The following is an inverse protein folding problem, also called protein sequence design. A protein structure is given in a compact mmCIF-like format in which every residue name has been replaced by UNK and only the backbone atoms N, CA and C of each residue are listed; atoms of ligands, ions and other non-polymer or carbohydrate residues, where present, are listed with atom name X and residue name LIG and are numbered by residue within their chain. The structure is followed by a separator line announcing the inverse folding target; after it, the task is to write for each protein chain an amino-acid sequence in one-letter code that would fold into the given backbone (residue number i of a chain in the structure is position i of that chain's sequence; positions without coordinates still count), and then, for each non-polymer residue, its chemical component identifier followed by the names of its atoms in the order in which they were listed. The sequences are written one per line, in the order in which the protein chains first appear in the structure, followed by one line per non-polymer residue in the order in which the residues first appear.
data_IF_476887897692
#
_entry.id   IF_476887897692
#
_cell.length_a   1.000
_cell.length_b   1.000
_cell.length_c   1.000
_cell.angle_alpha   90.00
_cell.angle_beta   90.00
_cell.angle_gamma   90.00
#
_symmetry.space_group_name_H-M   'P 1'
#
loop_
_entity.id
_entity.type
_entity.pdbx_description
1 polymer ?
#
# COMPACT_ATOMS: atom_id res chain seq x y z
N UNK A 1 22.67 -5.45 -10.83
CA UNK A 1 21.78 -5.33 -9.91
C UNK A 1 20.41 -6.13 -10.61
N UNK A 2 20.36 -7.12 -9.35
CA UNK A 2 19.26 -8.44 -8.41
C UNK A 2 17.88 -7.81 -8.83
N UNK A 3 17.28 -8.51 -8.96
CA UNK A 3 15.84 -8.20 -8.92
C UNK A 3 15.35 -7.35 -7.70
N UNK A 4 15.69 -7.94 -6.47
CA UNK A 4 15.41 -7.46 -4.96
C UNK A 4 16.37 -6.01 -5.35
N UNK A 5 17.44 -5.35 -5.60
CA UNK A 5 18.40 -4.59 -5.53
C UNK A 5 17.34 -3.40 -6.39
N UNK A 6 17.07 -3.90 -7.47
CA UNK A 6 16.07 -3.29 -8.63
C UNK A 6 14.63 -2.54 -7.39
N UNK A 7 13.94 -3.57 -7.27
CA UNK A 7 13.11 -2.99 -6.26
C UNK A 7 13.76 -2.28 -4.95
N UNK A 8 14.43 -2.05 -4.28
CA UNK A 8 14.88 -1.60 -3.16
C UNK A 8 15.13 -0.12 -3.46
N UNK A 9 16.01 -0.12 -4.60
CA UNK A 9 16.41 1.69 -5.22
C UNK A 9 14.95 2.43 -5.33
N UNK A 10 13.72 1.40 -5.47
CA UNK A 10 12.62 2.10 -5.51
C UNK A 10 12.01 2.57 -4.19
N UNK A 11 12.39 2.44 -3.47
CA UNK A 11 12.27 2.30 -1.88
C UNK A 11 12.66 3.57 -1.26
N UNK A 12 13.38 4.30 -1.41
CA UNK A 12 14.26 5.28 -1.27
C UNK A 12 13.71 5.91 -0.13
N UNK A 13 12.53 6.60 0.49
CA UNK A 13 11.68 7.31 0.81
C UNK A 13 11.72 6.33 2.62
N UNK A 14 11.82 4.81 2.18
CA UNK A 14 11.92 4.09 3.62
C UNK A 14 13.64 3.81 4.41
N UNK A 15 14.25 4.28 2.84
CA UNK A 15 15.85 4.25 3.28
C UNK A 15 16.19 5.68 4.07
N UNK A 16 15.38 6.65 3.60
CA UNK A 16 15.79 8.10 3.93
C UNK A 16 14.67 7.89 5.42
N UNK A 17 14.00 7.33 5.42
CA UNK A 17 13.04 7.40 6.97
C UNK A 17 14.34 7.18 8.24
N UNK A 18 14.93 5.34 7.39
CA UNK A 18 15.81 4.73 8.46
C UNK A 18 17.04 5.91 8.62
N UNK A 19 17.67 6.63 7.55
CA UNK A 19 19.16 7.24 7.88
C UNK A 19 18.54 8.69 9.10
N UNK A 20 17.38 9.15 8.71
CA UNK A 20 16.62 10.05 10.15
C UNK A 20 17.16 9.74 11.37
N UNK A 21 17.28 8.29 11.23
CA UNK A 21 16.94 7.58 12.64
C UNK A 21 18.14 6.88 13.35
N UNK A 22 19.05 6.66 12.86
CA UNK A 22 20.28 5.53 12.95
C UNK A 22 21.27 5.84 12.30
N UNK A 23 22.69 6.02 12.61
CA UNK A 23 24.18 6.08 12.28
C UNK A 23 23.89 5.38 11.12
N UNK A 24 24.83 5.81 9.99
CA UNK A 24 24.87 6.13 8.47
C UNK A 24 25.12 4.50 8.11
N UNK A 25 26.30 3.68 8.69
CA UNK A 25 26.98 2.21 8.52
C UNK A 25 25.46 1.55 9.31
N UNK A 26 24.90 1.46 10.44
CA UNK A 26 23.69 0.64 11.08
C UNK A 26 22.89 0.78 10.08
N UNK A 27 22.53 1.68 9.32
CA UNK A 27 21.23 2.06 8.16
C UNK A 27 21.17 1.20 7.02
N UNK A 28 22.74 1.46 6.53
CA UNK A 28 23.54 0.61 5.64
C UNK A 28 23.36 -0.75 5.51
N UNK A 29 23.51 -1.64 6.38
CA UNK A 29 23.91 -2.53 6.84
C UNK A 29 22.31 -3.14 6.98
N UNK A 30 21.18 -2.52 7.68
CA UNK A 30 20.05 -2.85 7.57
C UNK A 30 19.71 -2.91 6.46
N UNK A 31 19.48 -1.81 5.48
CA UNK A 31 19.13 -1.93 4.36
C UNK A 31 19.49 -3.05 3.38
N UNK A 32 20.62 -3.50 3.82
CA UNK A 32 21.72 -4.43 3.03
C UNK A 32 20.59 -5.62 3.42
N UNK A 33 20.87 -6.15 4.58
CA UNK A 33 19.83 -7.53 5.03
C UNK A 33 18.54 -7.51 4.73
N UNK A 34 17.78 -6.39 4.61
CA UNK A 34 16.22 -6.02 4.08
C UNK A 34 16.02 -6.49 2.51
N UNK A 35 17.50 -6.16 1.73
CA UNK A 35 17.17 -6.58 -0.06
C UNK A 35 17.58 -7.50 0.04
N UNK A 36 18.18 -8.97 1.18
CA UNK A 36 18.75 -10.12 0.85
C UNK A 36 17.45 -10.69 1.67
N UNK A 37 16.77 -10.37 2.37
CA UNK A 37 15.33 -10.56 3.32
C UNK A 37 14.49 -10.86 1.86
N UNK A 38 14.49 -9.96 1.00
CA UNK A 38 13.41 -9.49 -0.14
C UNK A 38 13.92 -10.37 -1.12
N UNK A 39 15.02 -10.70 -1.27
CA UNK A 39 15.47 -11.68 -2.82
C UNK A 39 15.12 -13.32 -1.89
N UNK A 40 15.27 -13.83 -0.47
CA UNK A 40 14.39 -14.84 -0.14
C UNK A 40 12.97 -15.07 0.01
N UNK A 41 12.47 -13.56 0.05
CA UNK A 41 10.92 -14.09 -0.66
C UNK A 41 10.28 -13.94 -1.64
N UNK A 42 11.13 -13.06 -2.68
CA UNK A 42 10.85 -13.63 -3.87
C UNK A 42 11.09 -14.91 -4.83
N UNK A 43 12.18 -15.43 -4.15
CA UNK A 43 12.36 -17.15 -4.72
C UNK A 43 11.59 -18.20 -3.93
N UNK A 44 11.57 -17.73 -2.27
CA UNK A 44 9.95 -18.73 -2.16
C UNK A 44 8.84 -18.50 -2.58
N UNK A 45 7.95 -17.13 -2.91
CA UNK A 45 7.10 -17.13 -3.66
C UNK A 45 7.48 -16.84 -5.15
N UNK A 46 8.14 -17.28 -5.43
CA UNK A 46 8.36 -16.99 -7.48
C UNK A 46 7.02 -17.61 -8.05
N UNK A 47 6.24 -18.96 -7.38
CA UNK A 47 5.50 -19.48 -8.40
C UNK A 47 3.91 -18.55 -8.40
N UNK A 48 3.78 -17.34 -7.66
CA UNK A 48 2.87 -16.64 -7.69
C UNK A 48 2.26 -16.11 -8.92
N UNK A 49 0.97 -17.00 -9.10
CA UNK A 49 0.46 -15.72 -10.49
C UNK A 49 0.76 -14.49 -10.37
N UNK A 50 0.98 -13.90 -12.23
CA UNK A 50 1.28 -12.80 -12.55
C UNK A 50 0.42 -11.77 -11.94
N UNK A 51 -0.37 -11.75 -12.36
CA UNK A 51 -1.67 -10.34 -11.25
C UNK A 51 -1.34 -10.17 -9.93
N UNK A 52 -1.30 -11.08 -9.45
CA UNK A 52 -0.52 -11.53 -7.72
C UNK A 52 0.68 -10.82 -7.71
N UNK A 53 1.64 -11.05 -8.43
CA UNK A 53 3.17 -10.64 -7.96
C UNK A 53 3.20 -9.31 -8.13
N UNK A 54 2.50 -8.29 -9.09
CA UNK A 54 2.61 -6.80 -8.73
C UNK A 54 2.25 -6.55 -7.68
N UNK A 55 1.42 -6.88 -7.12
CA UNK A 55 1.13 -6.48 -5.46
C UNK A 55 1.96 -7.19 -3.94
N UNK A 56 2.26 -8.77 -5.05
CA UNK A 56 4.14 -8.90 -3.93
C UNK A 56 4.96 -8.56 -3.79
N UNK A 57 5.42 -8.29 -4.87
CA UNK A 57 6.94 -8.06 -5.33
C UNK A 57 6.85 -6.41 -5.52
N UNK A 58 5.77 -5.84 -5.43
CA UNK A 58 6.01 -4.48 -5.48
C UNK A 58 5.79 -3.79 -4.48
N UNK A 59 4.92 -4.38 -3.33
CA UNK A 59 4.56 -3.53 -1.99
C UNK A 59 5.00 -4.26 -1.08
N UNK A 60 4.15 -5.10 -0.52
CA UNK A 60 3.96 -6.71 0.48
C UNK A 60 5.36 -6.90 0.50
N UNK A 61 6.19 -7.49 -0.62
CA UNK A 61 7.58 -8.67 0.19
C UNK A 61 8.70 -7.11 0.48
N UNK A 62 8.51 -6.08 -0.18
CA UNK A 62 9.79 -5.16 0.13
C UNK A 62 8.95 -4.59 1.42
N UNK A 63 8.10 -4.15 1.99
CA UNK A 63 7.57 -3.71 3.30
C UNK A 63 7.74 -4.60 4.39
N UNK A 64 7.39 -6.06 4.31
CA UNK A 64 7.68 -7.19 5.27
C UNK A 64 9.40 -7.16 5.21
N UNK A 65 9.94 -7.38 4.73
CA UNK A 65 11.54 -7.53 4.29
C UNK A 65 12.12 -5.66 5.19
N UNK A 66 11.85 -5.01 5.08
CA UNK A 66 12.32 -4.04 5.06
C UNK A 66 11.49 -4.18 6.89
N UNK A 67 10.19 -4.62 7.49
CA UNK A 67 9.67 -4.23 8.28
C UNK A 67 10.61 -5.01 9.50
N UNK A 68 10.27 -6.13 8.98
CA UNK A 68 10.96 -7.46 10.16
C UNK A 68 12.61 -7.24 10.08
N UNK A 69 13.51 -6.72 9.12
CA UNK A 69 14.27 -6.61 9.21
C UNK A 69 14.75 -5.31 10.93
N UNK A 70 13.91 -4.09 10.28
CA UNK A 70 14.19 -3.28 11.53
C UNK A 70 13.37 -3.64 13.02
N UNK A 71 12.75 -4.49 12.85
CA UNK A 71 12.01 -4.83 13.87
C UNK A 71 13.27 -6.01 15.18
N UNK A 72 13.83 -6.74 14.09
CA UNK A 72 14.84 -7.49 15.05
C UNK A 72 15.84 -6.77 15.38
N UNK A 73 15.54 -5.67 14.78
CA UNK A 73 17.41 -4.60 15.09
C UNK A 73 17.13 -3.36 16.27
N UNK A 74 15.48 -3.19 15.44
CA UNK A 74 15.30 -1.88 16.84
C UNK A 74 13.84 -1.84 17.45
N UNK A 75 13.83 -3.01 17.70
CA UNK A 75 12.50 -3.27 18.19
C UNK A 75 11.28 -2.60 17.35
N UNK A 76 10.03 -3.00 18.01
CA UNK A 76 8.50 -3.55 16.94
C UNK A 76 7.88 -2.11 16.51
N UNK A 77 8.21 -1.24 17.96
CA UNK A 77 7.44 0.61 18.34
C UNK A 77 8.39 1.29 16.94
N UNK A 78 9.71 0.83 17.30
CA UNK A 78 10.45 1.64 16.34
C UNK A 78 10.21 1.44 14.64
N UNK A 79 10.74 0.37 14.32
CA UNK A 79 10.27 -0.52 13.01
C UNK A 79 9.02 0.36 12.53
N UNK A 80 7.69 0.13 13.27
CA UNK A 80 6.48 0.38 12.99
C UNK A 80 6.33 2.09 12.62
N UNK A 81 6.99 2.36 13.44
CA UNK A 81 7.34 4.28 12.88
C UNK A 81 7.83 4.83 11.84
N UNK A 82 8.94 3.59 11.51
CA UNK A 82 9.76 4.39 10.62
C UNK A 82 8.60 3.47 9.20
N UNK A 83 8.04 2.60 8.94
CA UNK A 83 7.16 2.26 7.91
C UNK A 83 5.65 2.85 8.15
N UNK A 84 5.30 3.70 8.84
CA UNK A 84 4.28 4.72 8.80
C UNK A 84 4.87 5.79 8.42
N UNK A 85 5.66 6.31 8.97
CA UNK A 85 6.07 7.25 8.53
C UNK A 85 6.43 7.79 6.98
N UNK A 86 7.20 6.89 6.66
CA UNK A 86 7.50 6.57 5.12
C UNK A 86 6.54 6.34 3.87
N UNK A 87 5.74 5.77 4.72
CA UNK A 87 4.19 4.97 3.69
C UNK A 87 2.99 6.24 3.80
N UNK A 88 3.45 6.84 5.02
CA UNK A 88 1.70 8.22 4.97
C UNK A 88 2.95 9.48 3.88
N UNK A 89 3.82 9.86 4.06
CA UNK A 89 4.78 10.55 3.51
C UNK A 89 4.45 10.29 1.86
N UNK A 90 4.75 9.27 1.28
CA UNK A 90 4.64 8.87 0.36
C UNK A 90 2.83 8.56 -0.09
N UNK A 91 2.16 9.05 0.89
CA UNK A 91 0.80 8.62 0.51
C UNK A 91 0.20 10.37 0.08
N UNK A 92 0.45 11.36 1.35
CA UNK A 92 0.72 12.58 1.33
C UNK A 92 1.54 13.08 -0.30
N UNK A 93 2.41 12.70 -0.92
CA UNK A 93 2.99 13.43 -1.87
C UNK A 93 1.64 12.95 -2.63
N UNK A 94 1.41 11.47 -2.58
CA UNK A 94 -0.01 11.12 -4.22
C UNK A 94 -0.86 11.73 -4.18
N UNK A 95 -1.00 12.13 -2.89
CA UNK A 95 -2.51 13.05 -2.28
C UNK A 95 -1.87 14.51 -2.98
N UNK A 96 -1.03 14.68 -3.02
CA UNK A 96 -0.93 16.34 -3.44
C UNK A 96 -1.12 16.66 -5.09
N UNK A 97 -0.82 15.63 -5.66
CA UNK A 97 -0.60 15.38 -7.56
C UNK A 97 -2.36 15.01 -7.59
N UNK A 98 -2.83 14.41 -7.30
CA UNK A 98 -4.28 14.04 -7.35
C UNK A 98 -5.11 14.87 -6.68
N UNK A 99 -4.79 16.09 -5.71
CA UNK A 99 -5.50 17.07 -5.50
C UNK A 99 -5.69 18.21 -6.78
N UNK A 100 -3.93 18.20 -7.00
CA UNK A 100 -3.74 19.53 -8.05
C UNK A 100 -4.59 19.35 -9.49
N UNK A 101 -4.53 17.49 -9.88
CA UNK A 101 -5.43 17.28 -11.09
C UNK A 101 -6.51 16.99 -10.86
N UNK A 102 -7.69 17.02 -9.79
CA UNK A 102 -8.89 17.06 -9.55
C UNK A 102 -9.64 18.57 -9.85
N UNK A 103 -8.35 19.58 -9.63
CA UNK A 103 -8.86 20.86 -9.22
C UNK A 103 -9.20 21.51 -10.84
N UNK A 104 -8.73 20.72 -11.61
CA UNK A 104 -8.80 21.08 -13.35
C UNK A 104 -10.61 20.53 -13.86
N UNK A 105 -10.89 21.50 -14.43
CA UNK A 105 -12.15 21.12 -15.33
C UNK A 105 -12.74 19.78 -15.54
N UNK A 106 -13.90 19.16 -15.48
CA UNK A 106 -14.16 18.15 -15.99
C UNK A 106 -13.25 16.74 -15.03
N UNK A 107 -12.67 17.13 -14.44
CA UNK A 107 -11.47 15.74 -13.84
C UNK A 107 -12.18 14.82 -12.55
N UNK A 108 -12.86 16.11 -11.69
CA UNK A 108 -13.49 15.04 -10.79
C UNK A 108 -14.73 13.67 -11.92
N UNK A 109 -15.62 14.15 -12.50
CA UNK A 109 -16.03 13.13 -13.11
C UNK A 109 -15.54 12.31 -14.21
N UNK A 110 -14.34 12.51 -14.35
CA UNK A 110 -13.53 11.43 -15.20
C UNK A 110 -13.21 10.61 -14.34
N UNK A 111 -12.30 11.18 -13.33
CA UNK A 111 -11.61 10.28 -11.82
C UNK A 111 -12.99 9.46 -11.32
N UNK A 112 -14.15 10.18 -11.20
CA UNK A 112 -15.16 8.61 -10.58
C UNK A 112 -15.24 7.84 -11.32
N UNK A 113 -15.82 8.36 -12.90
CA UNK A 113 -15.82 7.32 -14.27
C UNK A 113 -14.37 6.17 -14.27
N UNK A 114 -13.47 6.75 -13.83
CA UNK A 114 -11.99 5.87 -14.39
C UNK A 114 -11.67 5.17 -13.66
N UNK A 115 -12.73 4.95 -11.85
CA UNK A 115 -12.17 5.00 -11.11
C UNK A 115 -12.79 2.48 -10.68
N UNK A 116 -14.20 2.78 -11.40
CA UNK A 116 -14.53 0.89 -11.84
C UNK A 116 -13.43 0.34 -12.42
N UNK A 117 -13.19 0.55 -14.00
CA UNK A 117 -12.46 -0.17 -14.94
C UNK A 117 -11.01 -0.01 -14.14
N UNK A 118 -9.81 1.05 -13.56
CA UNK A 118 -9.26 0.76 -12.68
C UNK A 118 -9.15 -0.31 -11.75
N UNK A 119 -9.98 0.06 -10.45
CA UNK A 119 -10.20 -0.97 -9.80
C UNK A 119 -10.34 -2.46 -10.26
N UNK A 120 -10.90 -2.60 -11.22
CA UNK A 120 -11.22 -3.67 -10.93
C UNK A 120 -9.91 -4.63 -11.54
N UNK A 121 -9.24 -3.79 -12.70
CA UNK A 121 -8.13 -4.34 -13.45
C UNK A 121 -7.16 -4.39 -12.05
N UNK A 122 -7.13 -3.37 -11.15
CA UNK A 122 -5.42 -3.31 -10.24
C UNK A 122 -6.14 -4.30 -8.84
N UNK A 123 -7.60 -4.23 -8.57
CA UNK A 123 -7.77 -5.16 -7.47
C UNK A 123 -8.70 -6.34 -7.44
N UNK A 124 -8.84 -6.81 -9.01
CA UNK A 124 -9.60 -7.89 -9.46
C UNK A 124 -9.31 -9.42 -8.80
N UNK A 125 -9.66 -10.31 -8.90
CA UNK A 125 -9.55 -11.42 -8.48
C UNK A 125 -7.79 -12.14 -8.76
N UNK A 126 -7.98 -11.55 -10.47
CA UNK A 126 -6.48 -11.91 -10.56
C UNK A 126 -5.29 -11.34 -10.10
N UNK A 127 -5.76 -10.54 -9.07
CA UNK A 127 -4.40 -9.81 -8.60
C UNK A 127 -4.71 -10.33 -7.06
N UNK A 128 -5.51 -11.24 -6.75
CA UNK A 128 -5.82 -11.86 -5.45
C UNK A 128 -6.67 -10.96 -4.61
N UNK A 129 -7.45 -10.38 -4.73
CA UNK A 129 -8.52 -9.81 -4.29
C UNK A 129 -9.76 -10.18 -4.75
N UNK A 130 -10.79 -10.64 -3.09
CA UNK A 130 -12.00 -10.73 -3.63
C UNK A 130 -12.94 -9.29 -3.31
N UNK A 131 -13.73 -8.92 -4.37
CA UNK A 131 -14.30 -7.70 -4.09
C UNK A 131 -15.82 -8.14 -4.59
N UNK A 132 -16.90 -7.22 -3.89
CA UNK A 132 -18.49 -7.03 -4.68
C UNK A 132 -18.20 -5.53 -5.12
N UNK A 133 -18.65 -5.67 -6.26
CA UNK A 133 -18.38 -4.64 -6.86
C UNK A 133 -20.03 -3.84 -6.88
N UNK A 134 -20.31 -2.61 -6.81
CA UNK A 134 -21.47 -2.10 -6.43
C UNK A 134 -22.04 -1.56 -8.12
N UNK A 135 -23.24 -1.58 -8.09
CA UNK A 135 -24.05 -0.95 -9.88
C UNK A 135 -23.24 0.66 -9.52
N UNK A 136 -22.59 1.11 -10.47
CA UNK A 136 -22.32 2.54 -10.85
C UNK A 136 -23.50 3.24 -10.66
N UNK A 137 -23.67 4.49 -9.68
CA UNK A 137 -24.54 5.51 -10.14
C UNK A 137 -23.61 6.56 -10.70
N UNK A 138 -24.65 8.22 -10.96
CA UNK A 138 -23.74 9.26 -11.40
C UNK A 138 -23.32 9.66 -10.56
N UNK A 139 -21.96 9.56 -10.42
CA UNK A 139 -20.53 10.79 -9.57
C UNK A 139 -20.45 9.94 -8.56
N UNK A 140 -21.08 8.42 -8.49
CA UNK A 140 -20.41 7.83 -7.45
C UNK A 140 -19.87 6.35 -7.52
N UNK A 141 -18.80 5.68 -6.89
CA UNK A 141 -18.26 4.77 -7.45
C UNK A 141 -18.10 4.29 -5.80
N UNK A 142 -18.99 2.35 -5.61
CA UNK A 142 -18.52 1.91 -4.24
C UNK A 142 -17.89 0.43 -4.63
N UNK A 143 -17.27 0.01 -4.17
CA UNK A 143 -17.28 -1.66 -3.96
C UNK A 143 -16.71 -1.87 -2.45
N UNK A 144 -17.06 -3.22 -2.03
CA UNK A 144 -16.53 -3.98 -1.05
C UNK A 144 -15.41 -4.72 -1.24
N UNK A 145 -14.07 -4.43 -0.30
CA UNK A 145 -13.16 -5.56 -0.40
C UNK A 145 -13.22 -6.83 0.96
N UNK A 146 -13.12 -7.88 0.70
CA UNK A 146 -13.60 -8.79 1.20
C UNK A 146 -12.52 -10.19 1.54
N UNK A 147 -11.86 -9.76 0.50
CA UNK A 147 -10.32 -11.01 0.76
C UNK A 147 -9.10 -9.78 0.42
N UNK A 148 -8.30 -9.50 0.99
CA UNK A 148 -7.32 -8.70 1.08
C UNK A 148 -5.94 -9.12 0.67
N UNK A 149 -4.88 -9.53 -0.56
CA UNK A 149 -3.50 -9.66 -0.43
C UNK A 149 -2.33 -9.03 0.77
N UNK A 150 -2.67 -8.05 0.38
CA UNK A 150 -1.76 -7.39 1.81
C UNK A 150 -2.49 -8.05 3.11
N UNK A 151 -3.43 -8.29 3.73
CA UNK A 151 -4.01 -8.12 5.34
C UNK A 151 -3.64 -10.17 5.16
N UNK A 152 -3.45 -11.16 3.86
CA UNK A 152 -3.18 -12.28 3.56
C UNK A 152 -1.67 -12.19 4.19
N UNK A 153 -0.76 -11.40 3.29
CA UNK A 153 0.83 -12.19 3.39
C UNK A 153 1.50 -11.40 4.54
N UNK A 154 0.83 -10.18 4.72
CA UNK A 154 1.63 -9.10 6.10
C UNK A 154 1.24 -10.20 7.16
N UNK A 155 0.13 -10.89 7.49
CA UNK A 155 -0.05 -11.99 8.47
C UNK A 155 0.57 -12.94 8.32
N UNK A 156 0.71 -14.01 7.23
CA UNK A 156 1.42 -15.23 6.92
C UNK A 156 3.20 -14.78 7.01
N UNK A 157 3.94 -13.33 6.89
CA UNK A 157 5.08 -13.70 7.01
C UNK A 157 4.90 -13.03 8.37
N UNK A 158 4.34 -13.04 9.80
CA UNK A 158 4.17 -12.36 10.85
C UNK A 158 4.39 -10.93 11.13
N UNK A 159 3.80 -9.98 10.42
CA UNK A 159 3.46 -8.55 10.26
C UNK A 159 2.44 -8.22 10.10
N UNK A 160 0.78 -8.46 10.74
CA UNK A 160 0.10 -8.14 10.48
C UNK A 160 -0.39 -7.16 10.90
N UNK A 161 0.21 -6.23 11.55
CA UNK A 161 0.47 -4.85 11.69
C UNK A 161 1.08 -3.51 10.57
N UNK A 162 1.64 -4.21 9.43
CA UNK A 162 1.99 -3.53 8.41
C UNK A 162 0.44 -3.25 7.33
N UNK A 163 -0.84 -4.31 7.39
CA UNK A 163 -2.03 -4.06 6.78
C UNK A 163 -2.52 -2.77 7.45
N UNK A 164 -2.27 -2.05 8.68
CA UNK A 164 -3.22 -1.35 9.20
C UNK A 164 -2.31 0.17 8.31
N UNK A 165 -1.06 0.22 8.31
CA UNK A 165 -0.55 1.19 7.63
C UNK A 165 -1.22 1.38 6.32
N UNK A 166 -0.88 0.26 5.38
CA UNK A 166 -1.26 0.24 4.32
C UNK A 166 -2.54 0.69 3.45
N UNK A 167 -4.05 -0.11 4.84
CA UNK A 167 -5.35 0.90 5.13
C UNK A 167 -5.26 2.44 5.11
N UNK A 168 -4.24 2.96 6.27
CA UNK A 168 -4.00 4.38 6.27
C UNK A 168 -3.71 5.34 5.49
N UNK A 169 -2.25 4.51 4.00
CA UNK A 169 -1.89 4.98 3.32
C UNK A 169 -3.70 5.61 2.01
N UNK A 170 -4.62 4.76 1.96
CA UNK A 170 -5.72 5.20 1.39
C UNK A 170 -6.39 6.87 2.08
N UNK A 171 -6.76 6.56 3.63
CA UNK A 171 -7.13 8.09 4.35
C UNK A 171 -6.45 9.27 3.72
N UNK A 172 -4.84 8.75 3.54
CA UNK A 172 -3.81 9.68 3.16
C UNK A 172 -4.59 10.51 1.64
N UNK A 173 -4.22 9.75 0.77
CA UNK A 173 -4.83 9.41 -0.63
C UNK A 173 -6.18 10.16 -0.46
N UNK A 174 -7.10 9.60 -0.38
CA UNK A 174 -8.21 9.91 -0.79
C UNK A 174 -9.32 10.95 0.30
N UNK A 175 -8.78 11.09 1.75
CA UNK A 175 -9.54 11.23 2.95
C UNK A 175 -10.02 13.05 2.20
N UNK A 176 -9.48 13.73 1.47
CA UNK A 176 -9.41 15.13 1.34
C UNK A 176 -9.00 15.75 0.08
N UNK A 177 -10.22 14.77 -0.98
CA UNK A 177 -10.03 14.96 -2.22
C UNK A 177 -11.06 16.35 -2.84
N UNK A 178 -10.31 17.29 -3.03
CA UNK A 178 -11.79 18.82 -3.57
C UNK A 178 -12.52 18.12 -4.49
N UNK A 179 -13.97 18.80 -3.81
CA UNK A 179 -15.07 18.50 -4.07
C UNK A 179 -15.53 16.43 -4.56
N UNK A 180 -14.96 15.54 -3.81
CA UNK A 180 -15.24 14.42 -3.71
C UNK A 180 -15.42 14.29 -2.45
N UNK A 181 -16.04 13.22 -1.82
CA UNK A 181 -15.71 12.55 -0.53
C UNK A 181 -15.80 10.94 -0.31
N UNK A 182 -14.73 10.84 0.01
CA UNK A 182 -13.81 9.79 0.84
C UNK A 182 -14.52 8.94 1.39
N UNK A 183 -15.15 7.84 1.88
CA UNK A 183 -16.43 7.14 2.74
C UNK A 183 -15.47 5.87 3.12
N UNK A 184 -15.04 5.36 4.34
CA UNK A 184 -15.09 4.12 4.78
C UNK A 184 -15.12 3.97 6.18
N UNK A 185 -16.00 3.19 6.32
CA UNK A 185 -16.27 2.90 7.61
C UNK A 185 -15.94 1.83 8.10
N UNK A 186 -15.35 0.78 7.80
CA UNK A 186 -14.69 -0.47 7.74
C UNK A 186 -13.26 -1.00 7.30
N UNK A 187 -12.07 -1.63 7.93
CA UNK A 187 -11.09 -2.16 6.96
C UNK A 187 -10.44 -3.12 7.17
N UNK A 188 -10.21 -4.11 7.00
CA UNK A 188 -9.81 -5.77 7.45
C UNK A 188 -8.47 -5.81 7.86
N UNK A 189 -8.07 -4.71 7.82
CA UNK A 189 -6.62 -4.24 8.60
C UNK A 189 -7.17 -4.00 10.24
N UNK A 190 -8.27 -3.43 9.65
CA UNK A 190 -8.49 -2.86 12.07
C UNK A 190 -10.04 -3.78 12.24
N UNK A 191 -9.20 -4.70 11.70
CA UNK A 191 -10.63 -5.91 12.59
C UNK A 191 -11.84 -6.26 11.53
N UNK A 192 -11.89 -5.52 10.76
CA UNK A 192 -13.84 -5.37 10.33
C UNK A 192 -14.05 -6.42 9.46
N UNK A 193 -14.63 -7.16 8.30
CA UNK A 193 -15.54 -8.35 8.03
C UNK A 193 -15.02 -7.77 6.60
N UNK A 194 -14.80 -6.71 6.02
CA UNK A 194 -14.54 -5.72 5.13
C UNK A 194 -14.00 -4.70 5.22
N UNK A 195 -13.19 -4.11 3.76
CA UNK A 195 -13.08 -2.56 3.53
C UNK A 195 -13.96 -2.42 2.39
N UNK A 196 -14.77 -1.10 3.03
CA UNK A 196 -16.01 -0.25 2.82
C UNK A 196 -15.94 0.70 1.75
N UNK A 197 -15.25 0.75 0.60
CA UNK A 197 -15.18 1.76 -0.35
C UNK A 197 -16.17 2.67 -0.77
N UNK A 198 -16.37 4.02 -0.91
CA UNK A 198 -17.45 4.71 -1.36
C UNK A 198 -16.21 6.22 -1.64
N UNK A 199 -16.42 6.70 -3.31
CA UNK A 199 -15.72 7.68 -3.55
C UNK A 199 -17.13 8.24 -4.37
N UNK A 200 -17.77 9.81 -3.99
CA UNK A 200 -18.51 10.39 -4.42
C UNK A 200 -18.58 11.51 -4.66
N UNK A 201 -19.07 12.39 -5.83
CA UNK A 201 -19.01 13.73 -5.94
C UNK A 201 -20.27 14.96 -4.99
N UNK A 202 -19.39 15.60 -4.65
CA UNK A 202 -20.48 16.60 -3.37
C UNK A 202 -20.10 17.86 -4.09
#
# INVERSE_FOLDING_TARGET
MTSSQKIMKKKGRFKAEIDRRLPKAQSDALWQMATERLAVLQEQYSSLPEGLRFHTENKIFPAAAIYLTLKESIGQSEAYRVMENATFKTADAAAKKLKALLRLPGMRSLFVKAWDPLTRKMFGENSGFQNVFYPNKKGEYRMDVVSCPYNRYFTELGCPELTKISCGADDHVYGDLPGLKFERTSTLGRGGKRCDFCIRKV
#
